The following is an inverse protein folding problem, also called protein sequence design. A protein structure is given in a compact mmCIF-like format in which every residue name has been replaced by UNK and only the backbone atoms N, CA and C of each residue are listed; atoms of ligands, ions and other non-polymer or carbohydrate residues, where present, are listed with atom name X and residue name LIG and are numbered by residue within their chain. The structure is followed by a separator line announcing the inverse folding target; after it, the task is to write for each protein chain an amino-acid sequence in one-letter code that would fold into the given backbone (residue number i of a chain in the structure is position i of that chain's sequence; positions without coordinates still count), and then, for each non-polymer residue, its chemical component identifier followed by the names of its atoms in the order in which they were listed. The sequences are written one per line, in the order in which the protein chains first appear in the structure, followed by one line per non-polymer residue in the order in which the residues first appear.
data_IF_120142606116
#
_entry.id   IF_120142606116
#
_cell.length_a   1.000
_cell.length_b   1.000
_cell.length_c   1.000
_cell.angle_alpha   90.00
_cell.angle_beta   90.00
_cell.angle_gamma   90.00
#
_symmetry.space_group_name_H-M   'P 1'
#
loop_
_entity.id
_entity.type
_entity.pdbx_description
1 polymer ?
#
# COMPACT_ATOMS: atom_id res chain seq x y z
N UNK A 1 -5.00 -18.41 1.69
CA UNK A 1 -4.94 -17.30 1.63
C UNK A 1 -5.37 -16.18 2.35
N UNK A 2 -4.86 -15.23 2.91
CA UNK A 2 -4.95 -14.22 3.74
C UNK A 2 -6.64 -13.96 3.74
N UNK A 3 -8.08 -13.73 4.13
CA UNK A 3 -8.69 -12.93 3.56
C UNK A 3 -8.43 -11.79 4.46
N UNK A 4 -9.94 -10.31 4.06
CA UNK A 4 -9.40 -9.00 4.12
C UNK A 4 -9.88 -8.89 6.22
N UNK A 5 -10.57 -9.81 6.51
CA UNK A 5 -11.23 -9.77 7.62
C UNK A 5 -10.20 -10.26 8.24
N UNK A 6 -9.48 -11.63 8.03
CA UNK A 6 -8.75 -12.19 9.07
C UNK A 6 -7.28 -10.97 8.84
N UNK A 7 -6.70 -10.37 8.15
CA UNK A 7 -6.23 -8.90 8.22
C UNK A 7 -6.56 -7.77 9.24
N UNK A 8 -7.88 -7.94 9.53
CA UNK A 8 -8.22 -6.94 10.20
C UNK A 8 -8.07 -7.07 11.59
N UNK A 9 -8.70 -8.42 11.72
CA UNK A 9 -8.42 -9.54 13.19
C UNK A 9 -7.34 -9.38 13.39
N UNK A 10 -6.19 -9.75 13.13
CA UNK A 10 -4.44 -9.56 12.71
C UNK A 10 -3.77 -8.30 13.53
N UNK A 11 -4.62 -7.32 12.65
CA UNK A 11 -3.86 -5.76 12.89
C UNK A 11 -4.40 -4.77 14.56
N UNK A 12 -5.81 -5.41 15.01
CA UNK A 12 -6.82 -5.27 15.89
C UNK A 12 -6.25 -5.52 17.19
N UNK A 13 -6.55 -7.41 17.00
CA UNK A 13 -5.99 -8.35 18.10
C UNK A 13 -4.73 -8.41 18.35
N UNK A 14 -3.54 -8.16 18.15
CA UNK A 14 -2.36 -7.87 18.02
C UNK A 14 -2.11 -7.53 19.53
N UNK A 15 -1.72 -7.60 20.52
CA UNK A 15 -1.31 -6.91 22.15
C UNK A 15 -0.46 -5.51 21.68
N UNK A 16 -0.74 -4.47 22.00
CA UNK A 16 -0.49 -3.09 22.01
C UNK A 16 -0.55 -2.76 20.95
N UNK A 17 -1.51 -2.47 19.88
CA UNK A 17 -1.86 -2.17 18.50
C UNK A 17 -2.26 -0.17 18.77
N UNK A 18 -3.01 -0.31 19.82
CA UNK A 18 -3.25 1.00 20.03
C UNK A 18 -2.26 1.76 20.27
N UNK A 19 -1.43 1.89 20.94
CA UNK A 19 -0.39 3.30 21.04
C UNK A 19 0.29 3.00 19.83
N UNK A 20 0.69 1.84 18.65
CA UNK A 20 1.53 1.86 17.77
C UNK A 20 0.27 2.88 16.36
N UNK A 21 -0.40 2.34 16.38
CA UNK A 21 -1.37 2.91 15.60
C UNK A 21 -1.40 4.75 15.74
N UNK A 22 -1.51 4.47 16.92
CA UNK A 22 -2.02 6.16 17.52
C UNK A 22 -0.87 6.70 17.07
N UNK A 23 0.49 6.57 17.57
CA UNK A 23 1.66 6.83 17.22
C UNK A 23 2.08 7.33 15.44
N UNK A 24 1.30 6.12 15.36
CA UNK A 24 1.72 6.24 13.10
C UNK A 24 0.93 7.70 12.98
N UNK A 25 -1.03 7.44 12.83
CA UNK A 25 -1.81 8.30 13.41
C UNK A 25 -0.88 9.70 12.91
N UNK A 26 -0.83 10.66 14.55
CA UNK A 26 0.27 11.26 14.96
C UNK A 26 1.05 12.32 13.69
N UNK A 27 1.90 11.05 13.51
CA UNK A 27 3.16 10.94 12.97
C UNK A 27 2.76 11.50 11.48
N UNK A 28 1.76 10.96 10.83
CA UNK A 28 1.47 10.95 9.48
C UNK A 28 0.95 12.57 9.07
N UNK A 29 0.43 13.18 10.50
CA UNK A 29 0.03 14.48 9.99
C UNK A 29 0.34 15.14 10.08
N UNK A 30 2.04 15.15 10.33
CA UNK A 30 3.08 15.93 9.80
C UNK A 30 3.98 15.88 8.48
N UNK A 31 3.77 16.26 7.48
CA UNK A 31 4.43 16.17 5.97
C UNK A 31 5.81 16.11 6.18
N UNK A 32 6.95 16.56 6.84
CA UNK A 32 8.22 15.68 6.82
C UNK A 32 8.64 14.46 8.09
N UNK A 33 7.34 15.04 9.11
CA UNK A 33 7.90 13.29 10.27
C UNK A 33 7.01 11.94 9.39
N UNK A 34 5.80 12.10 8.24
CA UNK A 34 5.44 11.14 7.99
C UNK A 34 5.93 10.11 7.06
N UNK A 35 7.56 10.81 6.66
CA UNK A 35 8.39 9.42 6.51
C UNK A 35 8.73 8.71 7.42
N UNK A 36 8.77 8.89 8.76
CA UNK A 36 9.01 7.76 10.06
C UNK A 36 7.83 7.05 9.96
N UNK A 37 6.50 7.24 9.60
CA UNK A 37 5.08 6.52 9.26
C UNK A 37 5.75 5.39 8.15
N UNK A 38 5.82 6.43 7.06
CA UNK A 38 6.12 5.40 5.83
C UNK A 38 6.76 4.16 6.04
N UNK A 39 8.25 4.32 6.86
CA UNK A 39 8.93 3.66 7.25
C UNK A 39 8.59 2.68 7.93
N UNK A 40 7.73 2.82 9.56
CA UNK A 40 6.55 2.04 10.23
C UNK A 40 6.22 0.90 9.17
N UNK A 41 5.32 1.77 8.31
CA UNK A 41 4.77 0.39 6.64
C UNK A 41 5.50 -0.29 6.37
N UNK A 42 6.92 0.48 6.00
CA UNK A 42 7.91 -1.07 5.16
C UNK A 42 8.07 -2.07 6.13
N UNK A 43 8.70 -1.47 7.34
CA UNK A 43 9.13 -2.88 8.20
C UNK A 43 7.67 -3.51 8.62
N UNK A 44 6.32 -2.87 8.91
CA UNK A 44 5.82 -3.83 9.29
C UNK A 44 5.40 -5.13 7.89
N UNK A 45 5.25 -4.69 6.22
CA UNK A 45 5.38 -5.36 5.79
C UNK A 45 6.52 -6.51 5.21
N UNK A 46 7.76 -5.98 5.57
CA UNK A 46 9.00 -6.53 5.68
C UNK A 46 8.61 -7.87 6.90
N UNK A 47 8.07 -7.45 7.87
CA UNK A 47 8.18 -8.61 9.16
C UNK A 47 6.79 -10.34 8.66
N UNK A 48 5.75 -9.30 7.87
CA UNK A 48 4.98 -10.16 7.88
C UNK A 48 5.42 -10.58 6.87
N UNK A 49 5.90 -10.50 5.64
CA UNK A 49 6.88 -10.94 4.44
C UNK A 49 7.89 -12.37 4.97
N UNK A 50 8.66 -12.02 6.17
CA UNK A 50 9.75 -12.67 6.83
C UNK A 50 9.12 -14.13 7.48
N UNK A 51 7.49 -14.52 7.41
CA UNK A 51 7.26 -15.40 7.83
C UNK A 51 6.23 -15.67 9.39
N UNK A 52 6.94 -14.53 10.18
CA UNK A 52 6.75 -14.38 11.84
C UNK A 52 5.11 -14.17 11.59
N UNK A 53 4.54 -14.36 13.31
CA UNK A 53 3.54 -14.01 13.58
C UNK A 53 3.65 -12.46 13.43
N UNK A 54 2.00 -11.83 13.10
CA UNK A 54 2.52 -10.62 12.85
C UNK A 54 2.43 -9.71 14.13
N UNK A 55 3.71 -9.58 14.22
CA UNK A 55 4.15 -8.13 15.34
C UNK A 55 4.26 -6.81 14.71
N UNK A 56 3.91 -5.48 15.64
CA UNK A 56 4.45 -4.46 15.79
C UNK A 56 5.20 -3.88 15.43
N UNK A 57 6.14 -3.13 14.29
CA UNK A 57 7.63 -2.91 14.85
C UNK A 57 7.58 -1.57 16.05
N UNK A 58 8.82 -1.41 15.76
CA UNK A 58 9.14 -0.67 17.40
C UNK A 58 9.54 0.84 16.70
N UNK A 59 8.99 2.06 17.05
CA UNK A 59 8.98 3.22 16.56
C UNK A 59 10.51 3.55 18.00
N UNK A 60 11.51 2.87 16.94
CA UNK A 60 12.85 3.22 17.65
C UNK A 60 13.53 3.07 16.08
N UNK A 61 14.76 3.44 16.56
CA UNK A 61 15.88 4.12 15.24
C UNK A 61 15.38 4.90 14.20
N UNK A 62 15.02 5.84 14.66
CA UNK A 62 14.42 7.17 14.07
C UNK A 62 14.76 7.29 13.13
N UNK A 63 16.20 7.61 12.24
CA UNK A 63 17.15 7.68 11.35
C UNK A 63 16.84 6.42 10.48
N UNK A 64 16.79 5.48 10.74
CA UNK A 64 16.76 4.06 10.13
C UNK A 64 15.01 3.85 9.51
N UNK A 65 14.43 4.45 10.36
CA UNK A 65 13.19 4.17 10.05
C UNK A 65 12.72 5.34 9.31
N UNK A 66 13.13 6.79 8.83
CA UNK A 66 13.27 7.43 7.82
C UNK A 66 13.71 7.22 6.64
N UNK A 67 14.93 6.70 6.39
CA UNK A 67 15.17 5.95 5.32
C UNK A 67 14.64 4.93 4.40
N UNK A 68 13.95 4.21 5.31
CA UNK A 68 13.30 2.89 4.96
C UNK A 68 11.96 3.74 4.63
N UNK A 69 11.13 4.90 5.18
CA UNK A 69 10.49 5.45 4.73
C UNK A 69 10.87 6.45 3.50
N UNK A 70 11.98 6.86 2.78
CA UNK A 70 12.08 7.26 1.84
C UNK A 70 12.15 6.20 0.87
N UNK A 71 12.73 5.05 0.99
CA UNK A 71 12.99 4.07 -0.01
C UNK A 71 11.02 3.84 -0.63
N UNK A 72 10.52 3.45 0.79
CA UNK A 72 9.23 3.35 0.45
C UNK A 72 8.13 4.69 -0.55
N UNK A 73 8.95 5.71 -0.07
CA UNK A 73 7.68 7.20 -0.75
C UNK A 73 8.55 6.77 -1.90
N UNK A 74 9.62 6.82 -2.43
CA UNK A 74 10.41 6.62 -4.09
C UNK A 74 9.18 5.50 -4.43
N UNK A 75 9.69 4.52 -4.27
CA UNK A 75 8.70 3.34 -4.83
C UNK A 75 7.01 3.83 -5.13
N UNK A 76 6.75 4.29 -3.86
CA UNK A 76 4.86 4.85 -3.86
C UNK A 76 4.98 5.95 -4.89
N UNK A 77 5.51 6.64 -5.37
CA UNK A 77 5.98 7.72 -6.33
C UNK A 77 5.79 7.66 -7.84
N UNK A 78 6.56 6.33 -8.18
CA UNK A 78 6.70 5.52 -9.20
C UNK A 78 5.47 5.05 -9.47
N UNK A 79 5.21 3.72 -8.77
CA UNK A 79 4.20 2.66 -8.46
C UNK A 79 2.58 3.51 -8.53
N UNK A 80 2.61 4.60 -7.87
CA UNK A 80 1.09 5.01 -7.48
C UNK A 80 0.73 6.49 -8.21
N UNK A 81 2.39 6.93 -8.25
CA UNK A 81 1.98 8.54 -8.89
C UNK A 81 1.78 8.28 -10.56
N UNK A 82 3.09 7.45 -11.04
CA UNK A 82 2.53 7.46 -12.60
C UNK A 82 1.47 6.96 -12.96
N UNK A 83 0.41 5.98 -12.66
CA UNK A 83 -0.32 5.64 -13.29
C UNK A 83 -1.94 6.68 -12.55
N UNK A 84 -1.43 7.33 -11.51
CA UNK A 84 -2.67 8.84 -11.82
C UNK A 84 -2.41 9.69 -12.52
N UNK A 85 -1.10 9.76 -13.11
CA UNK A 85 -0.50 10.33 -13.88
C UNK A 85 -1.25 10.40 -15.01
N UNK A 86 -1.25 8.97 -15.64
CA UNK A 86 -1.68 8.37 -16.86
C UNK A 86 -3.40 8.46 -16.76
N UNK A 87 -3.73 8.12 -15.89
CA UNK A 87 -5.34 8.21 -15.35
C UNK A 87 -5.77 9.66 -15.50
N UNK A 88 -4.66 10.65 -14.89
CA UNK A 88 -5.37 11.49 -15.25
C UNK A 88 -5.13 12.39 -16.37
N UNK A 89 -4.49 12.23 -17.52
CA UNK A 89 -4.74 12.27 -18.81
C UNK A 89 -5.16 11.45 -19.29
N UNK A 90 -6.01 10.15 -19.40
CA UNK A 90 -6.71 9.81 -19.87
C UNK A 90 -7.94 10.31 -19.76
N UNK A 91 -8.06 10.76 -18.57
CA UNK A 91 -9.23 11.18 -18.05
C UNK A 91 -9.32 12.83 -18.60
N UNK A 92 -8.96 13.33 -19.09
CA UNK A 92 -8.70 14.58 -19.46
C UNK A 92 -9.09 14.24 -21.13
N UNK A 93 -8.94 13.50 -21.79
CA UNK A 93 -9.13 13.25 -23.25
C UNK A 93 -10.48 12.54 -23.18
N UNK A 94 -10.97 11.54 -22.58
CA UNK A 94 -12.20 11.26 -22.55
C UNK A 94 -13.48 11.97 -21.88
N UNK A 95 -13.08 12.80 -21.00
CA UNK A 95 -13.95 13.84 -20.19
C UNK A 95 -14.34 15.57 -21.45
N UNK A 96 -13.44 15.50 -23.04
CA UNK A 96 -13.97 16.09 -23.42
C UNK A 96 -14.76 15.64 -24.68
N UNK A 97 -15.46 14.17 -24.38
CA UNK A 97 -16.15 13.16 -24.87
C UNK A 97 -18.07 13.36 -23.57
N UNK A 98 -17.49 12.85 -22.52
CA UNK A 98 -18.53 12.79 -21.43
C UNK A 98 -17.87 13.10 -20.09
N UNK A 99 -17.98 14.00 -18.86
CA UNK A 99 -17.45 14.32 -18.24
C UNK A 99 -17.95 13.27 -17.04
N UNK A 100 -18.69 12.54 -17.02
CA UNK A 100 -18.97 11.71 -16.36
C UNK A 100 -18.02 10.32 -17.09
N UNK A 101 -17.88 9.80 -18.05
CA UNK A 101 -16.90 8.86 -18.85
C UNK A 101 -15.53 9.27 -17.98
N UNK A 102 -15.12 10.26 -18.30
CA UNK A 102 -13.88 11.15 -18.04
C UNK A 102 -13.06 10.69 -16.46
N UNK A 103 -13.69 10.91 -15.65
CA UNK A 103 -13.71 10.42 -14.20
C UNK A 103 -13.21 9.09 -13.73
N UNK A 104 -13.79 8.16 -14.75
CA UNK A 104 -13.22 6.46 -14.44
C UNK A 104 -12.01 6.66 -14.71
N UNK A 105 -11.24 7.20 -15.60
CA UNK A 105 -9.62 6.14 -15.71
C UNK A 105 -8.86 7.01 -14.43
N UNK A 106 -9.10 7.91 -14.10
CA UNK A 106 -8.41 8.27 -12.81
C UNK A 106 -8.68 7.82 -11.54
N UNK A 107 -9.82 7.53 -11.78
CA UNK A 107 -10.39 6.29 -10.32
C UNK A 107 -9.85 5.03 -10.23
N UNK A 108 -9.80 4.77 -11.84
CA UNK A 108 -9.14 3.31 -11.85
C UNK A 108 -7.80 3.14 -12.01
N UNK A 109 -6.90 3.87 -11.76
CA UNK A 109 -5.60 4.33 -11.68
C UNK A 109 -4.92 4.19 -10.19
N UNK A 110 -6.24 4.62 -9.19
CA UNK A 110 -5.28 4.35 -8.01
C UNK A 110 -5.61 3.07 -7.50
N UNK A 111 -6.44 2.11 -7.29
CA UNK A 111 -6.49 0.55 -7.13
C UNK A 111 -5.43 0.00 -7.72
N UNK A 112 -5.07 0.56 -9.61
CA UNK A 112 -4.24 -0.18 -10.18
C UNK A 112 -2.52 0.00 -9.57
N UNK A 113 -2.58 1.60 -8.75
CA UNK A 113 -1.13 2.33 -8.46
C UNK A 113 -0.83 1.51 -7.22
N UNK A 114 -1.85 1.17 -6.26
CA UNK A 114 -1.17 0.65 -4.59
C UNK A 114 -1.58 -0.83 -4.93
N UNK A 115 -1.86 -1.42 -6.19
CA UNK A 115 -1.87 -2.78 -6.15
C UNK A 115 0.15 -3.20 -6.69
N UNK A 116 0.20 -2.69 -7.65
CA UNK A 116 1.65 -2.57 -8.81
C UNK A 116 2.57 -1.76 -7.27
N UNK A 117 2.22 -0.62 -6.49
CA UNK A 117 3.27 -0.42 -5.27
C UNK A 117 3.34 -1.58 -4.28
N UNK A 118 2.40 -2.13 -3.92
CA UNK A 118 2.74 -3.00 -3.00
C UNK A 118 3.53 -4.38 -3.66
N UNK A 119 3.24 -5.00 -5.11
CA UNK A 119 3.94 -6.08 -5.79
C UNK A 119 5.33 -5.31 -5.41
N UNK A 120 5.94 -4.26 -5.89
CA UNK A 120 7.13 -3.65 -5.94
C UNK A 120 8.10 -3.51 -4.64
N UNK A 121 7.18 -3.03 -3.61
CA UNK A 121 7.64 -3.05 -2.31
C UNK A 121 8.00 -4.61 -1.70
N UNK A 122 7.09 -5.43 -1.90
CA UNK A 122 7.57 -6.53 -2.12
C UNK A 122 8.94 -7.09 -2.39
N UNK A 123 8.75 -6.68 -3.97
CA UNK A 123 10.00 -7.17 -4.68
C UNK A 123 10.90 -6.87 -4.12
N UNK A 124 11.34 -5.67 -4.06
CA UNK A 124 12.00 -4.53 -3.60
C UNK A 124 12.88 -5.17 -2.24
N UNK A 125 12.06 -5.56 -1.28
CA UNK A 125 12.16 -6.34 0.30
C UNK A 125 13.10 -7.60 -0.21
N UNK A 126 13.41 -7.96 -1.34
CA UNK A 126 13.68 -9.68 -1.29
C UNK A 126 15.18 -9.19 -1.84
N UNK A 127 15.39 -8.15 -3.09
CA UNK A 127 16.67 -7.94 -3.47
C UNK A 127 17.25 -6.57 -3.12
N UNK A 128 17.02 -5.74 -2.45
CA UNK A 128 16.92 -4.52 -2.12
C UNK A 128 17.62 -3.91 -3.10
N UNK A 129 17.37 -3.91 -4.71
CA UNK A 129 17.23 -3.52 -5.99
C UNK A 129 16.49 -2.77 -6.65
N UNK A 130 16.40 -1.18 -6.89
CA UNK A 130 15.78 -0.63 -7.18
C UNK A 130 15.13 -1.11 -9.07
N UNK A 131 15.91 -1.83 -9.36
CA UNK A 131 16.13 -2.20 -11.31
C UNK A 131 15.30 -3.49 -11.32
N UNK A 132 15.24 -4.39 -9.82
CA UNK A 132 14.17 -5.40 -9.63
C UNK A 132 12.64 -5.02 -9.04
N UNK A 133 12.78 -4.01 -8.54
CA UNK A 133 11.69 -3.10 -8.41
C UNK A 133 10.77 -2.58 -9.34
N UNK A 134 11.71 -2.07 -10.57
CA UNK A 134 10.94 -1.21 -11.11
C UNK A 134 10.85 -1.82 -12.39
N UNK A 135 10.59 -3.42 -12.23
CA UNK A 135 10.77 -4.65 -13.82
C UNK A 135 9.12 -4.58 -14.02
N UNK A 136 9.12 -3.61 -14.82
CA UNK A 136 7.04 -3.09 -15.25
C UNK A 136 6.86 -5.04 -15.70
N UNK A 137 7.43 -5.39 -16.84
CA UNK A 137 6.80 -6.56 -17.25
C UNK A 137 6.25 -7.70 -16.13
N UNK A 138 7.37 -7.88 -15.33
CA UNK A 138 7.04 -8.25 -14.31
C UNK A 138 6.48 -8.30 -13.37
N UNK A 139 5.87 -6.59 -12.69
CA UNK A 139 4.90 -6.28 -12.08
C UNK A 139 3.61 -6.17 -12.52
N UNK A 140 3.84 -6.36 -14.23
CA UNK A 140 2.38 -6.69 -14.66
C UNK A 140 1.88 -8.13 -14.73
N UNK A 141 2.63 -9.17 -14.85
CA UNK A 141 2.61 -10.38 -14.64
C UNK A 141 1.79 -10.90 -13.39
N UNK A 142 2.67 -9.84 -12.19
CA UNK A 142 2.18 -10.35 -10.59
C UNK A 142 0.54 -9.75 -10.53
N UNK A 143 0.42 -8.30 -10.81
CA UNK A 143 -1.00 -8.13 -11.41
C UNK A 143 -1.67 -8.52 -11.74
N UNK A 144 -2.19 -8.58 -12.77
CA UNK A 144 -2.88 -9.82 -13.60
C UNK A 144 -3.03 -10.42 -13.16
N UNK A 145 -2.31 -11.22 -12.14
CA UNK A 145 -2.75 -13.16 -11.26
C UNK A 145 -2.72 -12.49 -10.34
N UNK A 146 -3.18 -11.27 -10.13
CA UNK A 146 -3.69 -10.71 -8.34
C UNK A 146 -4.81 -9.74 -8.48
N UNK A 147 -5.55 -9.64 -9.49
CA UNK A 147 -6.58 -8.26 -9.68
C UNK A 147 -7.44 -8.81 -8.94
N UNK A 148 -7.99 -10.20 -9.24
CA UNK A 148 -9.57 -10.41 -8.42
C UNK A 148 -9.11 -10.90 -7.63
N UNK A 149 -8.02 -10.69 -7.01
CA UNK A 149 -7.83 -10.63 -4.99
C UNK A 149 -8.14 -9.04 -4.69
N UNK A 150 -7.30 -8.64 -5.59
CA UNK A 150 -6.93 -7.04 -4.77
C UNK A 150 -8.45 -6.27 -5.43
N UNK A 151 -9.22 -6.16 -6.16
CA UNK A 151 -10.65 -5.70 -6.12
C UNK A 151 -10.72 -5.30 -5.45
N UNK A 152 -11.51 -6.24 -4.44
CA UNK A 152 -12.64 -5.69 -3.16
C UNK A 152 -11.90 -5.27 -2.27
N UNK A 153 -10.68 -5.22 -2.02
CA UNK A 153 -9.70 -4.90 -0.92
C UNK A 153 -9.79 -3.64 -1.31
N UNK A 154 -9.33 -3.21 -2.70
CA UNK A 154 -8.83 -1.77 -2.47
C UNK A 154 -9.89 -0.81 -3.30
N UNK A 155 -11.39 -1.44 -3.54
CA UNK A 155 -12.57 -0.64 -3.49
C UNK A 155 -12.48 -0.20 -2.41
N UNK A 156 -12.77 -0.92 -1.22
CA UNK A 156 -13.33 -0.83 0.00
C UNK A 156 -11.57 0.25 0.79
N UNK A 157 -10.85 0.14 0.28
CA UNK A 157 -9.90 0.92 0.58
C UNK A 157 -10.38 2.61 0.22
N UNK A 158 -10.38 2.92 -1.05
CA UNK A 158 -10.46 3.88 -1.73
C UNK A 158 -12.24 4.43 -1.53
N UNK A 159 -12.89 3.90 -0.91
CA UNK A 159 -14.66 3.87 0.02
C UNK A 159 -13.97 4.67 0.82
N UNK A 160 -13.32 4.20 1.72
CA UNK A 160 -13.35 4.59 3.12
C UNK A 160 -12.55 5.96 2.96
N UNK A 161 -12.04 6.51 2.03
CA UNK A 161 -10.97 7.37 1.91
C UNK A 161 -12.14 8.30 1.38
N UNK A 162 -12.84 8.15 0.81
CA UNK A 162 -13.96 9.04 -0.34
C UNK A 162 -14.64 9.26 0.97
N UNK A 163 -15.61 8.29 1.42
CA UNK A 163 -16.32 8.58 2.57
C UNK A 163 -15.68 10.10 3.65
N UNK A 164 -14.56 9.28 3.92
CA UNK A 164 -14.25 10.42 5.19
C UNK A 164 -13.84 11.48 4.76
N UNK A 165 -13.58 11.71 3.67
CA UNK A 165 -13.09 12.99 2.71
C UNK A 165 -11.02 13.66 3.44
N UNK A 166 -11.74 14.88 4.63
CA UNK A 166 -10.85 15.49 4.58
C UNK A 166 -10.37 14.75 5.68
N UNK A 167 -11.28 14.03 6.33
CA UNK A 167 -11.28 13.14 7.86
C UNK A 167 -10.20 12.38 8.06
N UNK A 168 -10.04 11.39 6.20
CA UNK A 168 -9.34 10.44 5.96
C UNK A 168 -7.90 10.48 6.49
N UNK A 169 -7.09 12.15 6.77
CA UNK A 169 -5.92 11.90 7.27
C UNK A 169 -5.34 11.44 8.40
N UNK A 170 -6.41 10.88 9.23
CA UNK A 170 -6.48 10.40 10.67
C UNK A 170 -6.65 9.02 10.64
N UNK A 171 -6.77 8.27 9.52
CA UNK A 171 -7.33 6.89 9.36
C UNK A 171 -6.44 6.35 8.51
N UNK A 172 -5.79 7.06 7.23
CA UNK A 172 -4.96 6.48 6.44
C UNK A 172 -3.52 5.89 6.86
N UNK A 173 -2.61 5.82 7.69
CA UNK A 173 -1.51 5.34 8.51
C UNK A 173 -2.55 3.88 8.13
N UNK A 174 -3.59 3.78 9.20
CA UNK A 174 -4.13 2.58 9.74
C UNK A 174 -4.82 1.70 8.08
N UNK A 175 -5.50 2.01 7.72
CA UNK A 175 -5.95 1.91 6.20
C UNK A 175 -5.32 1.10 5.32
N UNK A 176 -3.92 1.88 5.41
CA UNK A 176 -2.50 1.48 4.63
C UNK A 176 -1.89 0.50 5.09
N UNK A 177 -1.74 0.69 6.38
CA UNK A 177 -1.20 -0.69 6.96
C UNK A 177 -1.89 -1.99 6.79
N UNK A 178 -3.45 -1.90 6.87
CA UNK A 178 -4.21 -2.74 6.15
C UNK A 178 -4.30 -3.55 5.11
N UNK A 179 -4.19 -2.98 4.36
CA UNK A 179 -4.06 -2.88 2.85
C UNK A 179 -2.65 -3.38 2.17
N UNK A 180 -1.62 -2.77 2.95
CA UNK A 180 -0.34 -3.41 2.51
C UNK A 180 -0.04 -4.89 2.97
N UNK A 181 -0.32 -5.18 4.55
CA UNK A 181 -0.56 -6.63 5.23
C UNK A 181 -0.89 -7.60 4.56
N UNK A 182 -2.24 -7.14 3.91
CA UNK A 182 -3.21 -8.02 3.37
C UNK A 182 -1.87 -8.35 1.83
N UNK A 183 -1.49 -7.39 0.94
CA UNK A 183 -1.05 -7.62 -0.36
C UNK A 183 -0.08 -8.39 -0.09
N UNK A 184 0.98 -7.99 1.03
CA UNK A 184 2.47 -8.78 1.34
C UNK A 184 1.65 -9.69 1.83
N UNK A 185 0.90 -10.53 2.36
CA UNK A 185 0.38 -11.97 2.73
C UNK A 185 -0.14 -13.07 1.37
N UNK A 186 -1.06 -11.89 0.45
CA UNK A 186 -1.43 -12.66 -1.12
C UNK A 186 0.00 -12.66 -1.68
N UNK A 187 1.08 -12.43 -1.82
CA UNK A 187 2.04 -12.30 -2.66
C UNK A 187 3.11 -13.25 -1.80
N UNK A 188 3.20 -13.51 -0.56
CA UNK A 188 3.81 -14.78 0.05
C UNK A 188 3.18 -15.90 -0.49
N UNK A 189 1.68 -16.02 -0.19
CA UNK A 189 1.05 -17.62 -0.58
C UNK A 189 1.35 -17.31 -1.86
N UNK A 190 1.26 -16.60 -2.67
CA UNK A 190 1.64 -17.03 -4.26
C UNK A 190 3.06 -18.00 -4.42
N UNK A 191 3.82 -16.95 -3.44
CA UNK A 191 5.67 -17.64 -3.50
C UNK A 191 5.74 -18.76 -3.19
N UNK A 192 4.95 -19.14 -2.31
CA UNK A 192 5.45 -20.67 -1.30
C UNK A 192 4.72 -21.46 -2.02
N UNK A 193 3.57 -21.18 -2.97
CA UNK A 193 2.59 -22.26 -3.52
C UNK A 193 1.74 -22.58 -2.77
N UNK A 194 1.58 -22.18 -1.69
CA UNK A 194 -0.09 -22.32 -1.07
C UNK A 194 -1.24 -22.32 -1.17
N UNK A 195 -1.80 -23.50 -2.52
CA UNK A 195 -2.91 -23.69 -3.52
C UNK A 195 -3.67 -24.89 -2.48
#
# INVERSE_FOLDING_TARGET
MATIEQVWGKVFNTPGCWPKLLVGTCLSLVPIINFLALGYLYRATLLVKAGAPFIYPDWTRWRELFLDGLKFFVLGLVWIGIPMVIGQFISMLVGVISEELGRIPFMASIPIGIQLFSASLYRFQNFESFKDALDLPLLMRVYLRTVSYGLLPLLGYCGILWILGTLSILVIFIISLVILVYFTSVYRAIEFGTF
#
